data_IF_756624112416
#
_entry.id   IF_756624112416
#
_cell.length_a   1.000
_cell.length_b   1.000
_cell.length_c   1.000
_cell.angle_alpha   90.00
_cell.angle_beta   90.00
_cell.angle_gamma   90.00
#
_symmetry.space_group_name_H-M   'P 1'
#
loop_
_entity.id
_entity.type
_entity.pdbx_description
1 polymer ?
#
# COMPACT_ATOMS: atom_id res chain seq x y z
N UNK A 1 -23.11 9.99 6.86
CA UNK A 1 -22.03 10.11 6.72
C UNK A 1 -21.53 10.92 7.63
N UNK A 2 -21.98 11.53 8.32
CA UNK A 2 -20.91 12.68 9.39
C UNK A 2 -20.55 11.46 10.32
N UNK A 3 -20.62 10.64 10.86
CA UNK A 3 -20.14 9.89 11.73
C UNK A 3 -19.04 8.98 11.32
N UNK A 4 -19.45 8.32 10.21
CA UNK A 4 -18.27 7.85 9.57
C UNK A 4 -16.77 8.70 9.24
N UNK A 5 -17.19 9.58 8.83
CA UNK A 5 -16.17 10.90 8.63
C UNK A 5 -15.60 11.19 10.05
N UNK A 6 -16.30 11.37 11.54
CA UNK A 6 -16.00 11.76 12.65
C UNK A 6 -14.93 10.54 13.09
N UNK A 7 -15.47 9.39 13.13
CA UNK A 7 -14.65 7.86 13.37
C UNK A 7 -13.24 7.99 12.80
N UNK A 8 -13.18 8.48 11.15
CA UNK A 8 -12.26 8.25 10.18
C UNK A 8 -11.06 9.20 10.79
N UNK A 9 -11.66 10.74 10.94
CA UNK A 9 -10.95 11.27 12.04
C UNK A 9 -10.01 11.21 13.02
N UNK A 10 -11.01 10.64 13.82
CA UNK A 10 -10.11 10.42 14.78
C UNK A 10 -9.39 9.26 14.54
N UNK A 11 -9.83 8.23 13.96
CA UNK A 11 -8.47 7.08 13.83
C UNK A 11 -7.16 7.66 13.41
N UNK A 12 -7.26 9.08 12.62
CA UNK A 12 -6.49 9.21 11.99
C UNK A 12 -5.65 10.19 12.63
N UNK A 13 -5.99 10.85 13.84
CA UNK A 13 -5.69 12.08 14.94
C UNK A 13 -4.67 10.45 15.75
N UNK A 14 -5.33 9.42 15.67
CA UNK A 14 -4.38 8.58 16.83
C UNK A 14 -3.57 7.78 15.84
N UNK A 15 -3.50 7.66 14.85
CA UNK A 15 -2.24 6.96 13.65
C UNK A 15 -1.22 8.23 13.81
N UNK A 16 -1.67 9.57 13.48
CA UNK A 16 -0.84 10.87 13.25
C UNK A 16 -0.21 11.10 14.73
N UNK A 17 -0.74 10.47 16.15
CA UNK A 17 -0.36 10.76 17.48
C UNK A 17 0.86 9.64 17.95
N UNK A 18 0.59 8.94 16.75
CA UNK A 18 1.65 7.62 17.21
C UNK A 18 2.75 7.71 16.35
N UNK A 19 4.16 7.30 16.67
CA UNK A 19 5.62 7.40 16.58
C UNK A 19 5.51 7.09 15.11
N UNK A 20 4.99 5.94 15.38
CA UNK A 20 4.79 4.12 13.89
C UNK A 20 4.26 5.18 12.53
N UNK A 21 3.57 5.60 12.54
CA UNK A 21 2.89 5.79 11.33
C UNK A 21 3.94 7.27 11.13
N UNK A 22 4.54 7.68 11.38
CA UNK A 22 5.26 8.93 11.04
C UNK A 22 6.85 8.24 10.50
N UNK A 23 7.48 7.06 11.41
CA UNK A 23 8.46 6.33 11.19
C UNK A 23 8.14 5.37 9.46
N UNK A 24 7.05 5.16 9.64
CA UNK A 24 6.49 4.38 8.19
C UNK A 24 6.22 5.32 7.19
N UNK A 25 5.95 6.15 6.99
CA UNK A 25 6.48 7.71 6.14
C UNK A 25 7.46 7.99 5.66
N UNK A 26 8.59 8.04 7.00
CA UNK A 26 9.81 8.11 6.59
C UNK A 26 10.54 7.04 5.93
N UNK A 27 10.32 5.68 6.42
CA UNK A 27 10.86 4.88 6.08
C UNK A 27 10.45 4.29 4.47
N UNK A 28 9.31 4.71 4.02
CA UNK A 28 9.12 4.81 2.53
C UNK A 28 9.41 5.55 2.01
N UNK A 29 9.15 6.71 2.59
CA UNK A 29 10.17 8.12 1.27
C UNK A 29 11.79 7.58 1.19
N UNK A 30 12.31 7.29 2.37
CA UNK A 30 13.62 7.15 1.72
C UNK A 30 13.78 5.75 0.56
N UNK A 31 13.18 4.72 1.53
CA UNK A 31 13.16 3.83 0.02
C UNK A 31 12.94 4.09 -1.40
N UNK A 32 11.62 4.87 -1.40
CA UNK A 32 10.89 4.90 -2.34
C UNK A 32 12.25 6.38 -3.28
N UNK A 33 13.03 6.85 -2.26
CA UNK A 33 14.14 7.58 -2.72
C UNK A 33 15.53 7.12 -3.58
N UNK A 34 15.88 5.86 -2.83
CA UNK A 34 16.67 5.21 -2.59
C UNK A 34 16.44 4.03 -4.25
N UNK A 35 15.33 3.67 -4.19
CA UNK A 35 14.93 2.89 -5.71
C UNK A 35 14.83 4.31 -6.72
N UNK A 36 14.61 5.48 -6.71
CA UNK A 36 14.59 6.19 -7.47
C UNK A 36 16.24 6.54 -8.38
N UNK A 37 16.21 6.72 -7.07
CA UNK A 37 18.28 7.62 -7.60
C UNK A 37 18.79 6.02 -8.35
N UNK A 38 19.01 4.81 -7.72
CA UNK A 38 19.11 3.48 -8.29
C UNK A 38 18.56 3.71 -9.96
N UNK A 39 17.29 4.06 -10.33
CA UNK A 39 16.91 3.67 -11.42
C UNK A 39 17.25 4.87 -12.22
N UNK A 40 17.23 6.29 -11.82
CA UNK A 40 18.37 7.16 -11.94
C UNK A 40 19.71 7.21 -12.63
N UNK A 41 20.46 6.61 -11.85
CA UNK A 41 21.95 6.11 -12.31
C UNK A 41 21.95 4.63 -13.35
N UNK A 42 21.06 4.36 -13.36
CA UNK A 42 20.99 2.73 -14.30
C UNK A 42 20.62 3.45 -15.76
N UNK A 43 19.87 4.05 -15.76
CA UNK A 43 19.28 5.07 -16.69
C UNK A 43 20.24 6.07 -17.71
N UNK A 44 21.27 6.71 -16.87
CA UNK A 44 22.38 7.68 -17.28
C UNK A 44 23.12 6.72 -17.96
N UNK A 45 23.65 5.39 -17.52
CA UNK A 45 24.32 4.31 -17.43
C UNK A 45 23.44 4.05 -19.04
N UNK A 46 22.72 3.29 -19.63
CA UNK A 46 21.81 2.92 -20.56
C UNK A 46 21.98 3.60 -21.70
N UNK A 47 21.56 5.61 -21.67
CA UNK A 47 21.55 6.15 -22.47
C UNK A 47 22.76 6.58 -23.46
N UNK A 48 24.03 5.81 -23.01
CA UNK A 48 25.21 5.65 -23.88
C UNK A 48 24.95 4.39 -24.75
N UNK A 49 24.11 3.35 -24.94
CA UNK A 49 22.97 2.23 -25.59
C UNK A 49 22.08 2.91 -26.22
N UNK A 50 21.79 4.03 -27.01
CA UNK A 50 20.87 4.46 -27.80
C UNK A 50 19.61 3.67 -27.96
N UNK A 51 18.61 3.34 -26.67
CA UNK A 51 17.49 3.22 -26.75
C UNK A 51 16.45 4.02 -26.61
N UNK A 52 15.34 3.72 -27.50
CA UNK A 52 14.26 5.10 -27.31
C UNK A 52 13.60 5.20 -26.71
N UNK A 53 13.23 6.55 -26.06
CA UNK A 53 12.54 7.17 -24.85
C UNK A 53 11.50 6.49 -24.75
N UNK A 54 10.53 6.04 -25.32
CA UNK A 54 9.31 5.32 -25.00
C UNK A 54 9.58 4.44 -24.09
N UNK A 55 10.36 3.57 -24.16
CA UNK A 55 10.60 2.60 -23.45
C UNK A 55 11.27 2.50 -22.09
N UNK A 56 11.78 3.73 -22.04
CA UNK A 56 12.25 4.01 -20.83
C UNK A 56 11.22 4.44 -19.26
N UNK A 57 10.51 4.99 -20.14
CA UNK A 57 8.62 5.44 -19.07
C UNK A 57 8.86 3.67 -18.08
N UNK A 58 8.38 3.20 -19.33
CA UNK A 58 7.87 1.46 -18.91
C UNK A 58 9.21 1.08 -17.85
N UNK A 59 10.30 1.13 -18.31
CA UNK A 59 11.04 0.47 -17.16
C UNK A 59 11.89 0.89 -16.07
N UNK A 60 11.35 2.27 -16.16
CA UNK A 60 11.85 2.59 -14.66
C UNK A 60 10.44 3.00 -13.98
N UNK A 61 9.42 2.65 -14.22
CA UNK A 61 8.27 2.50 -13.49
C UNK A 61 7.75 1.32 -13.40
N UNK A 62 7.52 0.34 -14.15
CA UNK A 62 7.07 -0.91 -14.54
C UNK A 62 7.96 -2.08 -14.57
N UNK A 63 9.22 -1.86 -14.96
CA UNK A 63 9.94 -2.80 -15.38
C UNK A 63 10.22 -3.98 -14.14
N UNK A 64 10.66 -5.02 -13.80
CA UNK A 64 11.17 -6.00 -12.17
C UNK A 64 11.57 -5.47 -12.00
N UNK A 65 12.77 -4.46 -11.98
CA UNK A 65 13.23 -3.27 -10.89
C UNK A 65 12.75 -1.97 -11.04
N UNK A 66 11.31 -1.91 -11.40
CA UNK A 66 10.93 -0.09 -11.43
C UNK A 66 10.41 0.37 -10.02
N UNK A 67 10.40 1.60 -10.24
CA UNK A 67 9.55 2.23 -8.67
C UNK A 67 8.00 1.78 -7.93
N UNK A 68 7.51 1.20 -9.20
CA UNK A 68 6.10 0.77 -8.76
C UNK A 68 6.32 -0.37 -8.24
N UNK A 69 6.70 -1.53 -9.17
CA UNK A 69 7.25 -2.85 -8.37
C UNK A 69 8.20 -2.92 -6.94
N UNK A 70 8.97 -1.90 -6.87
CA UNK A 70 9.41 -1.52 -5.78
C UNK A 70 8.72 -1.44 -4.56
N UNK A 71 7.60 -0.39 -4.95
CA UNK A 71 6.56 -0.43 -3.97
C UNK A 71 5.94 -0.93 -3.53
N UNK A 72 5.34 -1.96 -4.85
CA UNK A 72 4.18 -2.94 -4.25
C UNK A 72 4.77 -3.77 -3.55
N UNK A 73 5.81 -4.28 -3.53
CA UNK A 73 7.02 -5.47 -3.25
C UNK A 73 7.34 -4.97 -1.47
N UNK A 74 6.94 -3.96 -1.34
CA UNK A 74 6.64 -3.32 0.15
C UNK A 74 5.99 -3.11 0.91
N UNK A 75 5.10 -2.63 -0.01
CA UNK A 75 3.43 -2.18 0.39
C UNK A 75 2.52 -3.45 1.88
N UNK A 76 2.96 -4.79 1.30
CA UNK A 76 2.49 -5.94 2.20
C UNK A 76 3.36 -5.70 3.20
N UNK A 77 4.21 -5.10 3.35
CA UNK A 77 5.18 -4.64 5.18
C UNK A 77 4.32 -3.68 5.83
N UNK A 78 4.18 -2.54 4.92
CA UNK A 78 3.90 -1.25 5.58
C UNK A 78 2.30 -1.32 6.05
N UNK A 79 0.96 -1.94 5.29
CA UNK A 79 -0.07 -2.10 5.22
C UNK A 79 -0.35 -2.93 6.45
N UNK A 80 -0.21 -3.91 7.19
CA UNK A 80 0.13 -4.69 7.98
C UNK A 80 0.50 -4.05 9.92
N UNK A 81 1.22 -3.39 9.54
CA UNK A 81 1.92 -2.27 10.71
C UNK A 81 1.04 -1.19 11.04
N UNK A 82 0.25 -0.55 10.18
CA UNK A 82 -0.97 0.37 10.23
C UNK A 82 -2.18 -0.21 10.55
N UNK A 83 -2.39 -1.43 10.11
CA UNK A 83 -4.40 -1.91 10.53
C UNK A 83 -3.94 -2.60 11.62
N UNK A 84 -3.10 -3.55 11.92
CA UNK A 84 -2.79 -4.22 13.20
C UNK A 84 -3.70 -3.70 14.51
N UNK A 85 -3.84 -2.92 14.92
CA UNK A 85 -4.24 -1.92 15.99
C UNK A 85 -5.44 -1.26 15.73
N UNK A 86 -6.57 -1.16 14.49
CA UNK A 86 -7.46 -0.95 14.40
C UNK A 86 -8.64 -1.57 15.19
N UNK A 87 -8.69 -2.81 15.12
CA UNK A 87 -9.84 -3.45 16.19
C UNK A 87 -9.34 -4.11 17.02
N UNK A 88 -8.23 -4.58 16.89
CA UNK A 88 -7.61 -5.41 17.84
C UNK A 88 -7.53 -4.72 19.13
N UNK A 89 -6.76 -3.49 18.96
CA UNK A 89 -6.94 -2.76 19.94
C UNK A 89 -8.21 -2.02 21.21
N UNK A 90 -9.12 -2.13 20.72
CA UNK A 90 -10.19 -1.76 21.47
C UNK A 90 -11.38 -2.94 21.99
N UNK A 91 -10.70 -4.62 21.26
CA UNK A 91 -10.92 -5.54 21.72
C UNK A 91 -10.35 -6.18 22.98
N UNK A 92 -9.20 -5.91 22.99
CA UNK A 92 -8.03 -6.16 24.06
C UNK A 92 -8.04 -4.98 25.32
N UNK A 93 -8.66 -3.64 25.18
CA UNK A 93 -8.88 -3.06 26.02
C UNK A 93 -10.35 -3.36 26.37
N UNK A 94 -11.21 -3.93 26.24
CA UNK A 94 -12.61 -4.18 26.22
C UNK A 94 -13.24 -2.87 25.47
N UNK A 95 -12.86 -1.59 25.17
CA UNK A 95 -13.45 -0.60 24.77
C UNK A 95 -14.73 -0.58 23.70
N UNK A 96 -14.59 -2.15 22.84
CA UNK A 96 -15.44 -2.27 22.44
C UNK A 96 -16.90 -2.32 22.77
N UNK A 97 -17.45 -2.83 24.01
CA UNK A 97 -17.98 -3.31 24.62
C UNK A 97 -19.17 -1.59 24.60
N UNK A 98 -18.25 -0.46 25.11
CA UNK A 98 -18.79 0.85 24.82
C UNK A 98 -19.28 1.20 23.44
N UNK A 99 -18.29 1.08 22.42
CA UNK A 99 -18.95 1.20 21.03
C UNK A 99 -19.74 0.67 20.81
N UNK A 100 -20.22 -0.72 20.76
CA UNK A 100 -21.28 -1.59 20.50
C UNK A 100 -22.71 -0.85 21.35
N UNK A 101 -21.99 -0.07 22.40
CA UNK A 101 -23.58 -0.05 23.37
C UNK A 101 -23.75 1.89 23.04
N UNK A 102 -22.78 2.38 22.00
CA UNK A 102 -23.25 3.54 21.63
C UNK A 102 -24.44 3.36 20.25
N UNK A 103 -24.64 4.51 20.07
CA UNK A 103 -26.07 4.68 18.82
C UNK A 103 -25.44 5.11 17.52
N UNK A 104 -24.26 4.52 17.37
CA UNK A 104 -23.46 4.23 15.96
C UNK A 104 -23.65 2.67 15.41
N UNK A 105 -24.09 2.49 14.37
CA UNK A 105 -24.25 1.22 13.80
C UNK A 105 -22.67 0.41 13.51
N UNK A 106 -22.68 -1.11 13.39
CA UNK A 106 -21.29 -1.50 13.35
C UNK A 106 -20.76 -1.39 12.07
N UNK A 107 -21.68 -1.27 11.20
CA UNK A 107 -20.65 -0.69 9.87
C UNK A 107 -20.36 0.44 9.62
N UNK A 108 -21.02 1.72 10.22
CA UNK A 108 -20.29 3.06 10.15
C UNK A 108 -18.74 3.20 10.94
N UNK A 109 -18.59 1.90 12.33
CA UNK A 109 -17.21 2.11 12.89
C UNK A 109 -16.61 1.40 11.76
N UNK A 110 -16.56 0.43 11.08
CA UNK A 110 -15.56 -0.53 10.19
C UNK A 110 -15.44 0.25 8.78
N UNK A 111 -16.42 0.94 8.32
CA UNK A 111 -16.30 1.93 7.51
C UNK A 111 -15.43 3.08 7.84
N UNK A 112 -15.81 4.01 8.86
CA UNK A 112 -15.08 4.44 9.62
C UNK A 112 -13.29 4.55 9.54
N UNK A 113 -13.19 3.18 10.14
CA UNK A 113 -11.62 2.71 10.63
C UNK A 113 -10.98 2.91 8.77
N UNK A 114 -11.65 1.86 7.79
CA UNK A 114 -11.02 1.84 7.04
C UNK A 114 -11.03 2.91 6.03
N UNK A 115 -11.98 3.92 6.11
CA UNK A 115 -11.31 5.14 5.72
C UNK A 115 -10.20 5.81 6.26
N UNK A 116 -10.38 5.75 7.61
CA UNK A 116 -8.52 6.13 7.73
C UNK A 116 -7.33 5.51 7.19
N UNK A 117 -7.44 4.47 7.53
CA UNK A 117 -6.14 4.14 5.81
C UNK A 117 -6.41 4.09 5.39
N UNK A 118 -7.53 4.21 4.19
CA UNK A 118 -7.33 4.63 2.71
C UNK A 118 -6.91 6.16 2.36
N UNK A 119 -7.55 7.22 3.96
CA UNK A 119 -6.46 8.68 3.30
C UNK A 119 -5.34 8.53 4.05
N UNK A 120 -4.62 7.43 4.59
CA UNK A 120 -3.00 7.41 5.29
C UNK A 120 -2.34 6.88 3.92
N UNK A 121 -2.94 5.90 3.20
CA UNK A 121 -2.63 5.23 2.15
C UNK A 121 -2.20 6.50 0.74
N UNK A 122 -3.55 7.04 0.90
CA UNK A 122 -3.42 8.19 -0.21
C UNK A 122 -1.75 9.44 0.06
N UNK A 123 -1.86 9.10 1.59
CA UNK A 123 -0.41 10.09 1.71
C UNK A 123 0.77 9.19 1.04
N UNK A 124 0.78 8.10 1.72
CA UNK A 124 2.18 7.56 0.63
C UNK A 124 1.79 7.86 -0.56
N UNK A 125 1.16 7.52 -1.71
CA UNK A 125 0.82 7.78 -2.97
C UNK A 125 1.08 9.06 -3.33
N UNK A 126 1.34 10.20 -2.37
CA UNK A 126 1.38 11.68 -2.43
C UNK A 126 2.68 11.85 -2.83
N UNK A 127 3.58 11.37 -1.44
CA UNK A 127 4.80 11.04 -1.45
C UNK A 127 5.02 10.18 -2.19
N UNK A 128 4.83 9.48 -3.33
CA UNK A 128 5.61 9.02 -4.38
C UNK A 128 5.36 9.57 -5.45
N UNK A 129 4.23 10.22 -5.53
CA UNK A 129 4.13 11.10 -6.55
C UNK A 129 5.15 12.70 -6.23
N UNK A 130 5.42 12.88 -5.47
CA UNK A 130 6.47 13.88 -5.63
C UNK A 130 7.87 12.94 -6.59
N UNK A 131 8.09 12.34 -6.07
CA UNK A 131 9.49 11.14 -6.71
C UNK A 131 8.92 11.63 -8.12
N UNK A 132 7.68 11.13 -8.86
CA UNK A 132 7.48 11.25 -10.14
C UNK A 132 7.43 12.85 -10.61
N UNK A 133 7.18 13.46 -10.39
CA UNK A 133 6.71 15.01 -10.81
C UNK A 133 9.01 15.11 -10.55
N UNK A 134 9.28 14.77 -9.66
CA UNK A 134 11.02 15.12 -9.66
C UNK A 134 11.19 13.93 -11.30
N UNK A 135 10.97 13.40 -11.60
CA UNK A 135 11.55 12.12 -12.66
C UNK A 135 11.30 13.38 -14.13
N UNK A 136 9.87 13.91 -13.75
CA UNK A 136 8.82 14.90 -15.10
C UNK A 136 10.38 15.56 -15.80
N UNK A 137 11.01 16.26 -14.51
CA UNK A 137 11.77 17.34 -14.74
C UNK A 137 13.17 17.17 -15.06
N UNK A 138 13.43 15.51 -14.72
CA UNK A 138 14.82 15.15 -15.00
C UNK A 138 15.01 14.07 -16.52
N UNK A 139 13.54 14.08 -16.85
CA UNK A 139 13.23 13.12 -18.06
C UNK A 139 12.31 13.72 -19.25
N UNK A 140 12.88 14.32 -20.58
CA UNK A 140 12.18 14.97 -21.55
C UNK A 140 11.04 14.22 -21.88
N UNK A 141 10.69 13.23 -21.99
CA UNK A 141 9.51 11.99 -22.27
C UNK A 141 9.04 11.12 -21.35
N UNK A 142 8.67 11.70 -20.51
CA UNK A 142 7.68 10.79 -19.59
C UNK A 142 6.02 10.72 -20.38
N UNK A 143 5.83 9.78 -19.88
CA UNK A 143 4.34 9.17 -20.45
C UNK A 143 3.24 9.23 -19.26
N UNK A 144 2.86 10.40 -18.73
CA UNK A 144 2.01 10.49 -17.80
C UNK A 144 1.02 9.61 -17.60
N UNK A 145 0.13 9.40 -18.81
CA UNK A 145 -1.10 8.67 -18.43
C UNK A 145 -0.56 7.30 -18.08
N UNK A 146 0.89 6.78 -18.13
CA UNK A 146 1.45 5.31 -18.03
C UNK A 146 1.64 5.38 -16.25
N UNK A 147 2.06 6.52 -15.79
CA UNK A 147 2.30 6.53 -14.68
C UNK A 147 0.89 6.89 -13.55
N UNK A 148 0.27 7.66 -14.09
CA UNK A 148 -1.10 7.75 -13.27
C UNK A 148 -1.63 6.38 -12.90
N UNK A 149 -1.71 5.68 -14.47
CA UNK A 149 -2.64 4.21 -13.97
C UNK A 149 -1.83 3.78 -13.34
N UNK A 150 -0.23 4.08 -12.95
CA UNK A 150 0.26 2.87 -12.28
C UNK A 150 -0.30 2.97 -10.32
N UNK A 151 0.40 4.40 -10.50
CA UNK A 151 -0.34 5.22 -8.78
C UNK A 151 -1.66 4.96 -8.27
N UNK A 152 -2.44 5.21 -9.42
CA UNK A 152 -3.99 4.39 -9.11
C UNK A 152 -3.92 3.08 -9.13
N UNK A 153 -3.60 2.49 -9.68
CA UNK A 153 -3.12 0.69 -9.37
C UNK A 153 -2.37 0.65 -7.86
N UNK A 154 -1.55 1.08 -7.24
CA UNK A 154 -0.80 0.83 -6.23
C UNK A 154 -1.81 1.34 -5.35
N UNK A 155 -2.54 2.43 -5.30
CA UNK A 155 -3.60 3.37 -4.63
C UNK A 155 -4.59 1.76 -4.32
N UNK A 156 -5.18 1.60 -5.45
CA UNK A 156 -6.43 0.29 -4.76
C UNK A 156 -5.63 -0.96 -4.74
N UNK A 157 -4.26 -1.20 -4.71
CA UNK A 157 -4.31 -2.38 -3.90
C UNK A 157 -3.30 -2.69 -2.62
N UNK A 158 -3.08 -1.19 -2.67
CA UNK A 158 -2.95 -0.31 -0.84
C UNK A 158 -4.47 -0.46 -0.07
N UNK A 159 -5.86 -0.06 -0.90
CA UNK A 159 -6.97 -0.53 -0.39
C UNK A 159 -7.45 -1.78 -0.16
N UNK A 160 -7.25 -2.73 -1.25
CA UNK A 160 -7.18 -3.89 -0.50
C UNK A 160 -6.49 -4.39 0.41
N UNK A 161 -5.52 -4.73 0.22
CA UNK A 161 -4.35 -4.69 1.47
C UNK A 161 -4.83 -4.37 3.10
N UNK A 162 -5.69 -3.11 3.06
CA UNK A 162 -6.18 -2.28 3.96
C UNK A 162 -7.23 -3.24 4.53
N UNK A 163 -8.49 -3.28 3.87
CA UNK A 163 -9.13 -4.55 3.85
C UNK A 163 -9.03 -5.68 4.65
N UNK A 164 -8.23 -6.44 3.62
CA UNK A 164 -7.38 -7.28 4.31
C UNK A 164 -7.00 -7.47 5.95
N UNK A 165 -6.31 -6.64 5.85
CA UNK A 165 -5.45 -6.08 7.71
C UNK A 165 -6.52 -5.77 8.31
N UNK A 166 -7.64 -4.96 7.81
CA UNK A 166 -8.67 -4.78 9.30
C UNK A 166 -9.60 -6.21 9.43
N UNK A 167 -9.71 -7.11 8.83
CA UNK A 167 -10.24 -7.96 8.74
C UNK A 167 -9.86 -8.98 10.01
N UNK A 168 -8.65 -8.95 9.29
CA UNK A 168 -7.16 -9.94 10.42
C UNK A 168 -7.19 -9.01 11.66
N UNK A 169 -7.46 -7.81 11.51
CA UNK A 169 -7.34 -7.38 13.12
C UNK A 169 -8.40 -7.26 13.91
N UNK A 170 -9.93 -7.46 13.07
CA UNK A 170 -11.06 -8.19 13.76
C UNK A 170 -11.07 -9.75 14.40
N UNK A 171 -10.01 -10.47 14.34
CA UNK A 171 -9.98 -11.85 14.56
C UNK A 171 -9.55 -11.90 15.74
N UNK A 172 -8.72 -11.37 16.04
CA UNK A 172 -7.66 -10.86 17.09
C UNK A 172 -7.83 -9.84 18.47
N UNK A 173 -7.59 -10.59 19.37
CA UNK A 173 -7.42 -8.87 20.52
C UNK A 173 -5.81 -9.03 20.52
N UNK A 174 -4.80 -9.15 20.19
CA UNK A 174 -3.72 -8.89 20.09
C UNK A 174 -3.34 -8.70 18.87
N UNK A 175 -2.75 -7.45 18.83
CA UNK A 175 -2.01 -6.43 18.00
C UNK A 175 -1.25 -6.84 16.91
N UNK A 176 -0.07 -7.45 17.46
CA UNK A 176 1.37 -8.33 17.47
C UNK A 176 0.71 -9.73 16.61
N UNK A 177 -0.23 -10.72 16.60
CA UNK A 177 -0.93 -11.53 16.14
C UNK A 177 -1.96 -11.19 14.62
N UNK A 178 -2.55 -10.09 14.83
CA UNK A 178 -2.88 -9.47 13.72
C UNK A 178 -2.03 -9.06 12.77
N UNK A 179 -0.92 -8.35 12.95
CA UNK A 179 -0.04 -8.00 12.14
C UNK A 179 0.33 -9.29 11.18
N UNK A 180 1.02 -10.13 12.50
CA UNK A 180 1.63 -11.54 11.72
C UNK A 180 0.58 -12.17 10.67
N UNK A 181 -0.79 -11.92 11.20
CA UNK A 181 -2.00 -12.78 9.80
C UNK A 181 -2.15 -12.22 9.20
N UNK A 182 -1.64 -11.01 9.14
CA UNK A 182 -2.31 -10.20 7.46
C UNK A 182 -1.07 -10.07 6.87
N UNK A 183 -0.27 -10.15 7.63
CA UNK A 183 1.73 -10.20 6.89
C UNK A 183 1.75 -11.55 6.11
N UNK A 184 1.02 -12.85 6.68
CA UNK A 184 0.93 -14.59 5.99
C UNK A 184 0.03 -14.19 5.31
N UNK A 185 -1.25 -13.85 4.96
CA UNK A 185 -2.43 -13.82 3.80
C UNK A 185 -2.16 -13.11 2.91
N UNK A 186 -1.26 -11.72 2.93
CA UNK A 186 -1.25 -10.93 1.85
C UNK A 186 0.80 -11.86 1.39
N UNK A 187 1.56 -12.17 1.94
CA UNK A 187 2.76 -13.17 1.69
C UNK A 187 2.31 -13.99 0.70
N UNK A 188 0.93 -14.81 1.17
CA UNK A 188 0.73 -16.03 0.68
C UNK A 188 0.26 -15.52 -0.89
N UNK A 189 -0.50 -14.73 -0.92
CA UNK A 189 -1.37 -14.36 -2.13
C UNK A 189 -0.12 -13.55 -3.14
N UNK A 190 0.85 -12.77 -2.89
CA UNK A 190 1.84 -12.14 -3.63
C UNK A 190 2.32 -13.99 -3.86
N UNK A 191 2.95 -14.82 -3.35
CA UNK A 191 3.68 -15.84 -3.72
C UNK A 191 2.87 -17.02 -4.48
N UNK A 192 1.55 -17.20 -4.79
CA UNK A 192 0.64 -17.64 -5.23
C UNK A 192 0.92 -17.18 -6.65
N UNK A 193 0.34 -15.24 -6.78
CA UNK A 193 0.54 -14.61 -8.04
C UNK A 193 2.15 -15.12 -8.59
N UNK A 194 3.38 -15.15 -8.15
CA UNK A 194 4.64 -15.05 -8.77
C UNK A 194 4.49 -16.91 -9.05
N UNK A 195 4.11 -18.05 -7.90
CA UNK A 195 4.22 -19.23 -9.26
C UNK A 195 3.06 -19.56 -10.23
N UNK A 196 1.95 -18.50 -10.68
CA UNK A 196 1.17 -18.96 -11.36
C UNK A 196 1.72 -18.00 -12.78
N UNK A 197 2.96 -16.95 -12.81
CA UNK A 197 3.51 -16.73 -13.58
C UNK A 197 4.36 -17.68 -14.05
N UNK A 198 4.81 -18.92 -13.42
CA UNK A 198 5.58 -20.18 -13.86
C UNK A 198 5.35 -21.00 -14.64
N UNK A 199 4.23 -21.71 -14.11
CA UNK A 199 3.52 -22.23 -14.76
C UNK A 199 2.34 -22.35 -15.50
N UNK A 200 2.21 -22.90 -16.91
CA UNK A 200 1.18 -22.66 -17.46
C UNK A 200 -0.74 -22.82 -17.35
N UNK A 201 -0.49 -24.03 -16.53
CA UNK A 201 -1.43 -24.70 -15.79
C UNK A 201 -2.27 -24.43 -14.60
N UNK A 202 -1.68 -23.32 -13.91
CA UNK A 202 -1.47 -22.53 -13.11
C UNK A 202 -2.42 -20.98 -13.17
N UNK A 203 -1.83 -20.57 -14.49
CA UNK A 203 -1.61 -19.12 -14.68
C UNK A 203 -3.53 -18.76 -14.64
N UNK A 204 -4.22 -19.48 -15.69
CA UNK A 204 -5.54 -18.89 -15.10
C UNK A 204 -6.45 -18.98 -13.64
N UNK A 205 -5.79 -20.05 -12.89
CA UNK A 205 -6.64 -20.18 -11.54
C UNK A 205 -5.99 -18.49 -11.09
N UNK A 206 -4.28 -18.62 -11.15
CA UNK A 206 -3.28 -17.79 -10.18
C UNK A 206 -4.31 -16.52 -10.58
N UNK A 207 -3.82 -16.23 -12.18
CA UNK A 207 -4.78 -15.06 -12.46
C UNK A 207 -6.34 -14.35 -11.87
N UNK A 208 -7.54 -15.15 -11.23
CA UNK A 208 -8.39 -14.97 -10.48
C UNK A 208 -8.20 -14.66 -9.14
N UNK A 209 -6.75 -15.19 -8.52
CA UNK A 209 -6.84 -15.82 -6.73
C UNK A 209 -5.80 -14.22 -6.68
N UNK A 210 -4.53 -13.89 -7.42
CA UNK A 210 -3.71 -12.70 -7.33
C UNK A 210 -3.91 -11.95 -7.58
N UNK A 211 -3.64 -10.63 -6.56
CA UNK A 211 -3.78 -9.34 -6.53
C UNK A 211 -2.84 -8.63 -6.83
N UNK A 212 -1.76 -9.08 -7.08
CA UNK A 212 -0.25 -8.56 -8.36
C UNK A 212 -0.42 -9.00 -9.79
N UNK A 213 -1.10 -9.92 -10.66
CA UNK A 213 -1.39 -9.84 -11.83
C UNK A 213 -1.82 -8.79 -13.07
#
# INVERSE_FOLDING_TARGET
MKKIFKIARLELNILFYSPIAWLLVIIFGVQAGLTFTEILYAQETSQQLERPLQVLSKVLFAGDNGLFKAVQDTLYLYIPLLTMGLLSRETSSGSIKLLLSSPVKISEIVFGKFLSIVIYSFLLIVVLTLYVVAAHFSIEALDVQFVIGGLLGLFLLACAYAAIGLFMSSLTSYQVVAAISTLAVLAGLNFIGQIGQDYDLVRDITYWVSISG
#
